data_IF_185254418400
#
_entry.id   IF_185254418400
#
_cell.length_a   1.000
_cell.length_b   1.000
_cell.length_c   1.000
_cell.angle_alpha   90.00
_cell.angle_beta   90.00
_cell.angle_gamma   90.00
#
_symmetry.space_group_name_H-M   'P 1'
#
loop_
_entity.id
_entity.type
_entity.pdbx_description
1 polymer ?
#
# COMPACT_ATOMS: atom_id res chain seq x y z
N UNK A 1 -0.03 0.05 -25.86
CA UNK A 1 -0.98 0.44 -24.86
C UNK A 1 -2.75 0.35 -24.85
N UNK A 2 -3.46 -0.32 -24.71
CA UNK A 2 -4.85 -0.22 -24.98
C UNK A 2 -5.85 -0.71 -23.53
N UNK A 3 -6.77 0.57 -23.32
CA UNK A 3 -7.73 0.49 -22.50
C UNK A 3 -9.01 0.06 -22.23
N UNK A 4 -9.38 -0.65 -21.71
CA UNK A 4 -11.05 -1.33 -22.35
C UNK A 4 -11.88 -0.61 -20.98
N UNK A 5 -12.60 0.31 -21.19
CA UNK A 5 -13.04 1.71 -20.35
C UNK A 5 -14.57 1.33 -20.01
N UNK A 6 -15.29 0.36 -20.62
CA UNK A 6 -16.85 0.77 -21.24
C UNK A 6 -17.27 0.64 -19.60
N UNK A 7 -18.03 0.11 -19.17
CA UNK A 7 -19.60 0.78 -18.17
C UNK A 7 -19.94 -1.05 -18.28
N UNK A 8 -19.38 -2.01 -19.51
CA UNK A 8 -19.84 -3.49 -19.71
C UNK A 8 -18.26 -4.88 -19.30
N UNK A 9 -18.55 -5.16 -18.79
CA UNK A 9 -17.44 -6.18 -18.22
C UNK A 9 -16.96 -7.21 -19.44
N UNK A 10 -18.04 -7.75 -20.06
CA UNK A 10 -17.96 -8.98 -20.95
C UNK A 10 -17.46 -7.86 -22.47
N UNK A 11 -17.74 -6.61 -22.94
CA UNK A 11 -17.17 -6.19 -23.81
C UNK A 11 -16.02 -5.60 -23.70
N UNK A 12 -15.42 -5.14 -22.40
CA UNK A 12 -14.10 -4.55 -22.14
C UNK A 12 -13.28 -6.05 -22.13
N UNK A 13 -13.34 -7.27 -21.24
CA UNK A 13 -12.75 -8.23 -21.73
C UNK A 13 -12.74 -8.63 -23.30
N UNK A 14 -14.01 -8.71 -23.65
CA UNK A 14 -13.45 -9.08 -25.24
C UNK A 14 -12.90 -8.31 -25.89
N UNK A 15 -12.47 -7.00 -26.02
CA UNK A 15 -11.84 -6.35 -26.60
C UNK A 15 -10.40 -6.34 -26.32
N UNK A 16 -10.08 -6.01 -24.85
CA UNK A 16 -8.87 -6.12 -24.38
C UNK A 16 -7.94 -7.61 -24.86
N UNK A 17 -8.87 -8.79 -24.64
CA UNK A 17 -8.32 -9.83 -25.22
C UNK A 17 -7.98 -10.12 -26.54
N UNK A 18 -8.99 -9.32 -27.74
CA UNK A 18 -8.76 -9.00 -28.98
C UNK A 18 -7.42 -7.95 -29.00
N UNK A 19 -7.54 -6.93 -28.42
CA UNK A 19 -6.15 -6.22 -28.59
C UNK A 19 -5.27 -6.98 -28.24
N UNK A 20 -4.87 -7.79 -27.32
CA UNK A 20 -3.69 -8.70 -26.96
C UNK A 20 -3.42 -9.62 -28.00
N UNK A 21 -4.48 -10.36 -28.57
CA UNK A 21 -4.03 -11.15 -29.92
C UNK A 21 -3.51 -10.47 -31.12
N UNK A 22 -3.87 -9.41 -31.04
CA UNK A 22 -3.45 -8.38 -32.64
C UNK A 22 -2.16 -7.85 -32.36
N UNK A 23 -1.68 -8.02 -30.78
CA UNK A 23 -0.16 -7.56 -30.30
C UNK A 23 0.06 -6.48 -29.82
N UNK A 24 -1.17 -6.50 -29.36
CA UNK A 24 -0.69 -4.76 -27.89
C UNK A 24 0.02 -5.37 -26.89
N UNK A 25 1.49 -5.02 -26.68
CA UNK A 25 2.21 -5.03 -25.67
C UNK A 25 1.62 -5.02 -24.33
N UNK A 26 0.46 -3.93 -23.94
CA UNK A 26 -0.09 -4.13 -22.97
C UNK A 26 -1.50 -3.41 -22.87
N UNK A 27 -2.31 -4.53 -21.84
CA UNK A 27 -3.60 -3.99 -21.87
C UNK A 27 -4.13 -4.09 -20.46
N UNK A 28 -4.91 -3.24 -20.68
CA UNK A 28 -5.76 -2.50 -19.61
C UNK A 28 -6.91 -2.90 -19.48
N UNK A 29 -7.47 -3.15 -18.71
CA UNK A 29 -9.09 -3.43 -18.61
C UNK A 29 -10.19 -2.91 -17.23
N UNK A 30 -11.03 -2.32 -16.96
CA UNK A 30 -12.20 -1.96 -16.05
C UNK A 30 -12.46 -2.97 -15.84
N UNK A 31 -12.78 -3.60 -14.73
CA UNK A 31 -13.91 -4.71 -14.02
C UNK A 31 -14.71 -4.06 -12.70
N UNK A 32 -16.11 -4.28 -13.32
CA UNK A 32 -17.35 -3.89 -12.11
C UNK A 32 -17.25 -5.03 -11.37
N UNK A 33 -17.62 -5.97 -11.75
CA UNK A 33 -17.80 -7.43 -10.83
C UNK A 33 -16.53 -8.11 -10.51
N UNK A 34 -16.21 -8.19 -9.29
CA UNK A 34 -15.03 -8.49 -8.21
C UNK A 34 -14.95 -9.83 -8.99
N UNK A 35 -15.76 -10.53 -8.78
CA UNK A 35 -15.24 -12.45 -9.26
C UNK A 35 -14.42 -12.40 -10.26
N UNK A 36 -14.87 -11.32 -11.39
CA UNK A 36 -14.19 -11.33 -12.74
C UNK A 36 -12.42 -10.96 -12.91
N UNK A 37 -12.02 -10.39 -11.67
CA UNK A 37 -10.58 -10.00 -12.14
C UNK A 37 -9.59 -11.62 -11.57
N UNK A 38 -10.36 -12.09 -11.42
CA UNK A 38 -8.93 -13.68 -11.30
C UNK A 38 -9.15 -14.07 -12.88
N UNK A 39 -10.55 -14.14 -13.58
CA UNK A 39 -10.67 -14.59 -14.76
C UNK A 39 -9.84 -13.80 -15.71
N UNK A 40 -9.66 -12.59 -15.85
CA UNK A 40 -8.73 -11.72 -16.57
C UNK A 40 -7.72 -11.97 -16.72
N UNK A 41 -7.16 -12.03 -14.97
CA UNK A 41 -5.97 -12.86 -14.77
C UNK A 41 -5.39 -13.93 -15.60
N UNK A 42 -6.27 -15.07 -15.38
CA UNK A 42 -5.91 -16.11 -16.18
C UNK A 42 -5.76 -15.88 -17.59
N UNK A 43 -6.91 -15.29 -18.00
CA UNK A 43 -6.93 -15.24 -19.28
C UNK A 43 -5.72 -14.18 -20.52
N UNK A 44 -4.28 -14.02 -19.29
CA UNK A 44 -3.73 -13.43 -19.48
C UNK A 44 -3.68 -11.90 -19.78
N UNK A 45 -5.01 -11.40 -19.06
CA UNK A 45 -4.90 -9.87 -19.28
C UNK A 45 -3.69 -9.01 -18.80
N UNK A 46 -3.11 -8.32 -18.67
CA UNK A 46 -1.71 -7.62 -17.94
C UNK A 46 -2.14 -6.85 -17.01
N UNK A 47 -3.37 -6.30 -16.70
CA UNK A 47 -3.85 -5.54 -15.43
C UNK A 47 -5.72 -5.27 -15.87
N UNK A 48 -6.29 -5.51 -14.79
CA UNK A 48 -7.47 -5.51 -14.45
C UNK A 48 -7.90 -5.13 -13.23
N UNK A 49 -8.68 -3.29 -13.24
CA UNK A 49 -9.15 -2.28 -12.23
C UNK A 49 -10.05 -3.05 -11.99
N UNK A 50 -10.31 -2.70 -10.66
CA UNK A 50 -11.60 -2.42 -9.96
C UNK A 50 -12.21 -0.70 -9.52
N UNK A 51 -12.67 -0.13 -10.14
CA UNK A 51 -13.13 1.32 -9.73
C UNK A 51 -13.35 1.15 -7.83
N UNK A 52 -14.64 0.15 -8.08
CA UNK A 52 -14.94 -0.46 -6.81
C UNK A 52 -14.18 -0.09 -5.20
N UNK A 53 -13.04 -1.04 -6.26
CA UNK A 53 -11.94 -1.79 -5.23
C UNK A 53 -11.06 -0.56 -4.57
N UNK A 54 -10.69 0.05 -5.91
CA UNK A 54 -10.13 1.81 -5.75
C UNK A 54 -10.77 2.55 -4.51
N UNK A 55 -12.33 3.16 -4.90
CA UNK A 55 -12.41 3.52 -4.17
C UNK A 55 -12.71 2.88 -2.40
N UNK A 56 -13.25 1.99 -2.63
CA UNK A 56 -13.25 1.35 -0.98
C UNK A 56 -11.75 1.67 -0.62
N UNK A 57 -10.65 1.61 -1.36
CA UNK A 57 -9.20 1.27 -0.95
C UNK A 57 -9.51 2.86 -0.07
N UNK A 58 -9.76 3.78 -1.07
CA UNK A 58 -9.09 5.43 -0.76
C UNK A 58 -10.15 5.73 0.53
N UNK A 59 -11.78 4.95 0.52
CA UNK A 59 -12.56 5.51 1.72
C UNK A 59 -11.78 4.94 2.83
N UNK A 60 -11.38 3.88 2.94
CA UNK A 60 -10.76 2.89 4.38
C UNK A 60 -9.44 3.52 4.78
N UNK A 61 -8.67 4.58 3.89
CA UNK A 61 -7.60 5.20 4.36
C UNK A 61 -8.52 6.60 5.28
N UNK A 62 -9.71 7.33 4.86
CA UNK A 62 -10.09 8.09 6.04
C UNK A 62 -10.63 7.71 7.18
N UNK A 63 -11.46 6.16 7.37
CA UNK A 63 -11.46 5.50 8.34
C UNK A 63 -10.91 5.01 9.47
N UNK A 64 -9.34 5.00 8.63
CA UNK A 64 -8.38 4.06 9.69
C UNK A 64 -7.99 5.54 10.59
N UNK A 65 -7.55 4.83 11.79
CA UNK A 65 -6.96 5.52 12.87
C UNK A 65 -5.78 6.83 12.20
N UNK A 66 -5.84 7.60 12.64
CA UNK A 66 -4.99 8.99 12.00
C UNK A 66 -3.39 8.60 11.84
N UNK A 67 -3.54 7.79 11.33
CA UNK A 67 -1.46 7.51 11.63
C UNK A 67 -1.05 6.80 10.01
N UNK A 68 -2.22 6.07 9.58
CA UNK A 68 -1.44 5.25 8.50
C UNK A 68 -2.22 5.93 7.27
N UNK A 69 -0.93 7.14 6.39
CA UNK A 69 -1.61 8.14 5.36
C UNK A 69 -1.45 7.49 4.48
N UNK A 70 -0.84 6.33 3.94
CA UNK A 70 -0.73 5.39 2.80
C UNK A 70 -0.66 3.91 3.00
N UNK A 71 -1.07 2.90 2.41
CA UNK A 71 -0.77 2.05 2.22
C UNK A 71 -0.69 0.86 1.10
N UNK A 72 0.38 0.22 0.47
CA UNK A 72 0.79 -0.57 -0.87
C UNK A 72 0.52 -1.84 -0.55
N UNK A 73 0.00 -2.37 -1.31
CA UNK A 73 -0.06 -4.32 -0.88
C UNK A 73 1.31 -4.39 -2.04
N UNK A 74 2.10 -5.40 -1.68
CA UNK A 74 3.36 -6.51 -2.23
C UNK A 74 3.10 -7.29 -2.26
N UNK A 75 3.49 -7.96 -3.64
CA UNK A 75 2.92 -9.25 -3.66
C UNK A 75 1.41 -9.67 -4.01
N UNK A 76 1.01 -10.56 -3.31
CA UNK A 76 -0.17 -11.45 -3.10
C UNK A 76 -0.53 -10.75 -1.99
N UNK A 77 -0.34 -9.29 -1.33
CA UNK A 77 -0.82 -8.93 -0.24
C UNK A 77 -0.31 -9.70 1.22
N UNK A 78 0.73 -10.43 0.95
CA UNK A 78 1.21 -10.75 2.57
C UNK A 78 2.57 -9.33 3.14
N UNK A 79 3.13 -8.73 2.81
CA UNK A 79 3.66 -7.81 2.91
C UNK A 79 2.96 -6.38 2.66
N UNK A 80 2.99 -5.04 3.14
CA UNK A 80 2.28 -4.10 2.80
C UNK A 80 3.29 -2.22 3.05
N UNK A 81 3.39 -2.14 2.08
CA UNK A 81 4.40 -0.10 2.63
C UNK A 81 3.48 0.50 3.05
N UNK A 82 3.54 1.05 4.39
CA UNK A 82 2.68 1.97 4.64
C UNK A 82 3.66 3.11 4.88
N UNK A 83 2.93 4.36 5.15
CA UNK A 83 3.18 5.47 5.31
C UNK A 83 2.10 5.93 6.64
N UNK A 84 2.93 6.13 7.89
CA UNK A 84 2.74 6.17 8.79
C UNK A 84 3.49 7.44 10.24
N UNK A 85 2.82 8.40 10.35
CA UNK A 85 2.70 9.38 11.52
C UNK A 85 3.34 8.83 12.37
N UNK A 86 4.54 9.36 12.49
CA UNK A 86 4.99 9.21 14.03
C UNK A 86 4.33 10.18 15.51
N UNK A 87 3.72 9.77 16.24
CA UNK A 87 2.61 10.62 17.31
C UNK A 87 3.72 11.18 18.41
N UNK A 88 3.74 12.26 19.04
CA UNK A 88 4.32 12.87 20.33
C UNK A 88 4.37 11.86 21.15
N UNK A 89 5.39 11.25 21.99
CA UNK A 89 6.02 10.65 22.72
C UNK A 89 5.63 8.77 22.37
N UNK A 90 5.16 8.57 21.17
CA UNK A 90 5.17 7.36 20.55
C UNK A 90 6.86 6.27 20.60
N UNK A 91 6.77 4.73 20.99
CA UNK A 91 8.09 4.32 21.02
C UNK A 91 8.95 4.56 20.08
N UNK A 92 8.46 4.81 18.40
CA UNK A 92 9.29 4.93 17.39
C UNK A 92 10.07 6.58 17.91
N UNK A 93 9.64 7.34 18.37
CA UNK A 93 10.57 8.73 18.66
C UNK A 93 11.74 8.54 20.03
N UNK A 94 11.31 7.32 20.47
CA UNK A 94 12.49 7.59 21.96
C UNK A 94 13.74 7.36 21.56
N UNK A 95 14.18 7.75 20.27
CA UNK A 95 15.80 7.36 19.96
C UNK A 95 16.26 6.73 18.58
N UNK A 96 17.59 6.82 18.35
CA UNK A 96 18.23 6.17 16.96
C UNK A 96 17.47 4.47 16.64
N UNK A 97 17.20 4.44 15.77
CA UNK A 97 16.26 3.24 15.10
C UNK A 97 16.96 2.07 15.38
N UNK A 98 18.03 1.44 15.78
CA UNK A 98 18.92 0.56 16.17
C UNK A 98 18.78 0.41 17.41
N UNK A 99 18.39 1.05 18.37
CA UNK A 99 18.40 0.83 20.01
C UNK A 99 16.69 0.46 20.10
N UNK A 100 16.12 0.79 18.81
CA UNK A 100 14.66 0.34 18.84
C UNK A 100 14.17 -1.07 18.52
N UNK A 101 13.96 -2.17 19.97
CA UNK A 101 13.13 -3.55 19.13
C UNK A 101 12.32 -3.58 18.88
N UNK A 102 12.77 -3.42 16.99
CA UNK A 102 12.03 -3.60 15.97
C UNK A 102 11.03 -4.88 16.08
N UNK A 103 9.91 -5.16 16.25
CA UNK A 103 9.13 -6.67 15.80
C UNK A 103 9.50 -7.18 14.77
N UNK A 104 10.16 -8.61 14.65
CA UNK A 104 10.50 -9.65 13.38
C UNK A 104 8.92 -8.99 12.31
N UNK A 105 9.45 -8.95 11.60
CA UNK A 105 8.28 -8.74 10.30
C UNK A 105 7.99 -7.42 9.86
N UNK A 106 8.85 -6.37 10.47
CA UNK A 106 8.21 -4.90 9.91
C UNK A 106 10.15 -4.17 10.06
N UNK A 107 9.78 -3.48 9.20
CA UNK A 107 11.60 -2.82 8.49
C UNK A 107 10.69 -1.22 8.45
N UNK A 108 11.68 -0.15 8.90
CA UNK A 108 11.75 1.20 8.48
C UNK A 108 12.66 1.65 7.27
N UNK A 109 11.81 1.82 6.26
CA UNK A 109 12.81 2.27 4.88
C UNK A 109 13.06 3.43 4.72
N UNK A 110 12.54 4.92 5.25
CA UNK A 110 12.41 6.03 4.97
C UNK A 110 11.75 6.87 6.24
N UNK A 111 11.93 8.12 6.06
CA UNK A 111 11.72 9.21 7.05
C UNK A 111 11.40 10.56 6.47
N UNK A 112 10.04 10.77 6.29
CA UNK A 112 9.77 12.12 5.83
C UNK A 112 9.33 13.35 6.81
N UNK A 113 10.77 14.17 7.64
CA UNK A 113 10.75 14.80 8.19
C UNK A 113 10.53 16.45 7.55
N UNK A 114 10.55 17.43 8.38
CA UNK A 114 10.56 18.54 7.80
C UNK A 114 11.90 19.18 7.08
N UNK A 115 13.10 18.93 7.07
CA UNK A 115 14.31 18.67 6.44
C UNK A 115 14.10 17.59 4.95
N UNK A 116 13.29 17.32 5.02
CA UNK A 116 13.23 16.28 3.59
C UNK A 116 12.59 15.02 3.75
N UNK A 117 13.78 14.43 2.52
CA UNK A 117 13.36 12.87 3.06
C UNK A 117 14.55 11.80 3.40
N UNK A 118 14.82 10.96 4.24
CA UNK A 118 15.76 10.61 4.33
C UNK A 118 15.93 8.98 4.32
N UNK A 119 16.67 8.09 3.54
CA UNK A 119 16.75 6.89 3.77
C UNK A 119 16.89 6.47 5.08
N UNK A 120 16.20 5.47 5.68
CA UNK A 120 16.47 5.09 7.28
C UNK A 120 17.86 4.35 7.66
N UNK A 121 18.96 4.56 8.21
CA UNK A 121 19.29 3.35 8.83
C UNK A 121 19.01 3.44 10.32
N UNK A 122 20.27 2.57 10.96
CA UNK A 122 20.76 2.32 12.39
C UNK A 122 20.68 3.69 13.47
N UNK A 123 21.00 4.77 12.33
CA UNK A 123 21.26 6.13 13.64
C UNK A 123 20.33 7.14 13.10
N UNK A 124 19.71 6.81 12.58
CA UNK A 124 18.40 7.81 12.13
C UNK A 124 17.13 8.13 12.70
N UNK A 125 16.81 9.16 13.59
CA UNK A 125 15.92 9.29 14.97
C UNK A 125 14.89 10.13 14.38
N UNK A 126 13.83 9.38 14.60
CA UNK A 126 12.03 9.80 14.08
C UNK A 126 12.25 11.07 14.70
N UNK A 127 11.31 11.98 14.37
CA UNK A 127 10.98 13.02 15.28
C UNK A 127 9.27 12.80 15.34
N UNK A 128 9.05 13.46 16.54
CA UNK A 128 7.36 13.53 16.20
C UNK A 128 6.89 14.23 15.38
N UNK A 129 5.38 13.94 14.37
CA UNK A 129 5.36 14.59 12.83
C UNK A 129 5.86 13.94 12.08
N UNK A 130 6.80 13.25 12.17
CA UNK A 130 7.13 12.72 11.05
C UNK A 130 6.31 11.63 10.70
N UNK A 131 6.26 11.47 8.73
CA UNK A 131 6.19 10.72 8.25
C UNK A 131 6.97 9.55 7.65
N UNK A 132 6.81 8.27 8.14
CA UNK A 132 7.48 7.15 8.29
C UNK A 132 7.60 6.41 7.37
N UNK A 133 7.83 5.39 6.38
CA UNK A 133 8.00 4.40 5.44
C UNK A 133 8.19 2.75 6.25
N UNK A 134 7.15 2.65 6.34
CA UNK A 134 7.10 1.02 7.00
C UNK A 134 6.89 -0.01 5.82
N UNK A 135 7.89 -1.30 6.55
CA UNK A 135 7.09 -2.20 5.29
C UNK A 135 6.74 -3.29 6.38
N UNK A 136 5.81 -3.89 6.45
CA UNK A 136 5.54 -5.03 7.51
C UNK A 136 4.73 -6.24 6.84
N UNK A 137 5.04 -7.30 7.32
CA UNK A 137 4.05 -8.32 6.71
C UNK A 137 2.27 -7.63 7.76
N UNK A 138 1.50 -7.99 6.83
CA UNK A 138 -0.11 -7.91 6.87
C UNK A 138 -0.30 -8.12 8.39
N UNK A 139 -0.13 -9.42 9.18
CA UNK A 139 -0.42 -10.36 10.26
C UNK A 139 0.26 -8.96 11.35
N UNK A 140 0.85 -8.38 11.17
CA UNK A 140 1.94 -6.84 11.66
C UNK A 140 1.19 -5.85 11.96
N UNK A 141 -0.12 -5.29 11.79
CA UNK A 141 -0.65 -4.21 11.36
C UNK A 141 -0.58 -3.53 12.82
N UNK A 142 -1.27 -4.33 13.64
CA UNK A 142 -1.43 -3.90 15.63
C UNK A 142 -0.26 -3.72 16.07
N UNK A 143 1.32 -4.47 15.24
CA UNK A 143 2.32 -4.42 16.07
C UNK A 143 3.09 -2.27 15.40
N UNK A 144 2.59 -2.40 14.55
CA UNK A 144 2.82 -1.07 13.60
C UNK A 144 2.51 -0.35 14.32
N UNK A 145 1.00 -0.45 14.66
CA UNK A 145 0.08 0.73 15.14
C UNK A 145 0.69 1.11 16.41
N UNK A 146 0.51 0.28 17.12
CA UNK A 146 1.38 0.57 18.57
C UNK A 146 2.73 1.20 18.86
N UNK A 147 3.67 1.19 17.89
CA UNK A 147 5.36 1.34 17.62
C UNK A 147 4.51 2.77 17.21
N UNK A 148 3.81 3.17 16.66
CA UNK A 148 3.56 5.04 16.08
C UNK A 148 2.34 5.41 17.10
N UNK A 149 1.61 4.76 17.62
CA UNK A 149 0.69 5.16 18.51
C UNK A 149 1.49 5.94 19.68
N UNK A 150 0.86 7.10 20.65
CA UNK A 150 1.21 7.73 22.51
C UNK A 150 1.15 6.60 22.87
N UNK A 151 2.35 6.53 23.78
CA UNK A 151 2.22 5.18 25.00
C UNK A 151 1.44 5.21 25.39
N UNK A 152 0.12 4.46 26.28
CA UNK A 152 -1.13 4.77 27.03
C UNK A 152 0.20 4.47 28.26
N UNK A 153 0.29 5.54 29.49
CA UNK A 153 0.62 5.40 30.30
C UNK A 153 -0.24 4.60 31.35
#
# INVERSE_FOLDING_TARGET
LYFAVTDDDENNMMSALLAKRLGTPRVCSVVYRHAYIEIYRQLGLDMAISPRQVAADHILRYARPAQIESLVHLGDGEAEVMEVVAAMNSPVTSGPLRDLRLPKGISIGGVVGVSGVEVADGTTQVEPGDTVIVMALQSKHKAVSKLFQRGLF
#
